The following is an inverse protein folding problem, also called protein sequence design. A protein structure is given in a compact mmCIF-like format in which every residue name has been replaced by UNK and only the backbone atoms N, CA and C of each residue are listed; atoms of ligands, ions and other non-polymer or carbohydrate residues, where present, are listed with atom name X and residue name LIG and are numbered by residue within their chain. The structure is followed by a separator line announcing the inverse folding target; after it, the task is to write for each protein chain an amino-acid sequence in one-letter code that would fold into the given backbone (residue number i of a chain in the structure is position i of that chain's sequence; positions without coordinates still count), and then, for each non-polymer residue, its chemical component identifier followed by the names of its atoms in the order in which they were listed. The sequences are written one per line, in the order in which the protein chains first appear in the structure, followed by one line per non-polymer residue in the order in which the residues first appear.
data_IF_477326988961
#
_entry.id   IF_477326988961
#
_cell.length_a   1.000
_cell.length_b   1.000
_cell.length_c   1.000
_cell.angle_alpha   90.00
_cell.angle_beta   90.00
_cell.angle_gamma   90.00
#
_symmetry.space_group_name_H-M   'P 1'
#
loop_
_entity.id
_entity.type
_entity.pdbx_description
1 polymer ?
#
# COMPACT_ATOMS: atom_id res chain seq x y z
N UNK A 1 -26.87 -6.87 4.23
CA UNK A 1 -26.58 -6.48 2.91
C UNK A 1 -24.98 -6.97 2.43
N UNK A 2 -25.03 -7.37 1.38
CA UNK A 2 -23.68 -8.05 0.72
C UNK A 2 -22.96 -6.48 0.44
N UNK A 3 -21.92 -6.52 1.06
CA UNK A 3 -20.87 -5.54 0.69
C UNK A 3 -20.76 -5.96 -0.55
N UNK A 4 -20.37 -5.13 -1.69
CA UNK A 4 -20.10 -5.37 -2.74
C UNK A 4 -18.46 -4.57 -2.74
N UNK A 5 -17.60 -4.97 -2.13
CA UNK A 5 -16.47 -4.97 -1.65
C UNK A 5 -15.98 -5.66 -2.74
N UNK A 6 -15.64 -4.51 -4.09
CA UNK A 6 -14.71 -4.93 -4.95
C UNK A 6 -13.11 -5.30 -4.37
N UNK A 7 -13.05 -4.80 -3.23
CA UNK A 7 -11.74 -4.39 -2.76
C UNK A 7 -11.58 -5.79 -1.99
N UNK A 8 -10.41 -6.38 -2.72
CA UNK A 8 -9.88 -7.90 -1.83
C UNK A 8 -8.66 -7.89 -1.40
N UNK A 9 -7.72 -7.41 -2.10
CA UNK A 9 -5.75 -6.87 -1.44
C UNK A 9 -5.97 -5.49 -0.99
N UNK A 10 -5.18 -5.14 0.29
CA UNK A 10 -4.43 -4.15 0.54
C UNK A 10 -3.48 -4.08 0.89
N UNK A 11 -2.39 -3.28 0.07
CA UNK A 11 -0.99 -3.11 0.16
C UNK A 11 -0.91 -2.24 1.07
N UNK A 12 0.05 -1.85 1.94
CA UNK A 12 0.31 -1.26 2.86
C UNK A 12 2.03 -1.12 2.80
N UNK A 13 2.20 0.28 1.96
CA UNK A 13 3.52 0.56 1.56
C UNK A 13 4.03 1.93 2.64
N UNK A 14 5.45 2.55 3.13
CA UNK A 14 5.59 3.69 3.73
C UNK A 14 6.06 3.74 5.07
N UNK A 15 6.76 4.47 5.46
CA UNK A 15 7.26 4.85 6.73
C UNK A 15 6.17 4.45 7.69
N UNK A 16 6.30 4.10 9.20
CA UNK A 16 6.04 4.19 10.38
C UNK A 16 4.72 5.45 10.02
N UNK A 17 5.48 6.36 10.24
CA UNK A 17 5.16 8.03 10.12
C UNK A 17 4.36 8.16 9.04
N UNK A 18 4.15 7.62 7.94
CA UNK A 18 3.36 8.51 6.87
C UNK A 18 2.97 6.73 5.89
N UNK A 19 2.45 5.90 6.68
CA UNK A 19 1.59 5.16 6.17
C UNK A 19 0.84 5.19 4.59
N UNK A 20 0.91 4.47 3.29
CA UNK A 20 0.19 4.35 2.09
C UNK A 20 -0.43 3.39 2.22
N UNK A 21 -1.68 3.54 1.83
CA UNK A 21 -2.27 2.18 1.60
C UNK A 21 -2.67 2.01 0.15
N UNK A 22 -2.80 0.63 -0.68
CA UNK A 22 -3.44 1.07 -2.04
C UNK A 22 -4.00 0.07 -1.93
N UNK A 23 -5.38 0.09 -2.30
CA UNK A 23 -6.58 -1.79 -2.48
C UNK A 23 -7.02 -1.85 -3.94
N UNK A 24 -6.68 -3.02 -3.90
CA UNK A 24 -7.05 -3.33 -5.17
C UNK A 24 -7.72 -4.35 -5.18
N UNK A 25 -8.60 -5.28 -6.46
CA UNK A 25 -9.55 -5.66 -6.70
C UNK A 25 -9.34 -6.97 -6.75
N UNK A 26 -9.60 -8.20 -7.11
CA UNK A 26 -9.98 -9.97 -7.29
C UNK A 26 -8.15 -9.79 -8.70
N UNK A 27 -8.99 -8.76 -9.66
CA UNK A 27 -8.12 -9.03 -10.93
C UNK A 27 -7.15 -8.40 -10.98
N UNK A 28 -6.36 -7.66 -9.22
CA UNK A 28 -5.24 -7.18 -9.41
C UNK A 28 -5.23 -5.44 -9.85
N UNK A 29 -6.63 -5.50 -10.24
CA UNK A 29 -6.96 -3.70 -10.79
C UNK A 29 -6.77 -2.79 -9.47
N UNK A 30 -6.39 -1.67 -9.70
CA UNK A 30 -5.98 -0.65 -8.53
C UNK A 30 -7.43 -0.07 -8.83
N UNK A 31 -7.77 0.43 -8.03
CA UNK A 31 -8.85 0.96 -7.05
C UNK A 31 -9.17 1.99 -6.40
N UNK A 32 -8.30 2.02 -5.18
CA UNK A 32 -7.96 3.44 -4.66
C UNK A 32 -6.38 3.44 -4.02
N UNK A 33 -6.17 4.60 -3.82
CA UNK A 33 -4.74 4.61 -3.12
C UNK A 33 -6.01 5.44 -2.20
N UNK A 34 -5.25 5.00 -0.69
CA UNK A 34 -5.46 6.29 0.59
C UNK A 34 -4.35 6.33 1.02
N UNK A 35 -4.10 7.39 1.35
CA UNK A 35 -3.01 8.24 2.36
C UNK A 35 -3.55 8.82 3.81
N UNK A 36 -3.25 7.90 4.29
CA UNK A 36 -3.91 8.57 6.06
C UNK A 36 -3.09 9.07 6.57
N UNK A 37 -3.41 10.35 6.72
CA UNK A 37 -2.39 11.32 7.60
C UNK A 37 -2.51 10.90 9.09
N UNK A 38 -3.42 10.56 9.55
CA UNK A 38 -3.76 9.98 11.26
C UNK A 38 -4.01 8.55 11.39
N UNK A 39 -3.67 7.09 10.63
CA UNK A 39 -3.57 5.96 10.48
C UNK A 39 -4.79 5.36 10.84
N UNK A 40 -6.28 6.00 11.12
CA UNK A 40 -7.25 5.38 11.84
C UNK A 40 -7.83 4.84 10.89
N UNK A 41 -7.72 5.44 9.12
CA UNK A 41 -8.14 3.90 8.51
C UNK A 41 -7.31 2.79 7.83
N UNK A 42 -6.32 2.93 8.19
CA UNK A 42 -5.44 1.54 7.73
C UNK A 42 -5.99 0.77 8.73
N UNK A 43 -5.77 1.43 10.04
CA UNK A 43 -6.06 0.46 11.24
C UNK A 43 -6.88 -0.21 11.47
N UNK A 44 -8.37 0.19 10.94
CA UNK A 44 -9.55 -0.30 10.31
C UNK A 44 -9.65 -1.35 9.39
N UNK A 45 -8.92 -1.25 8.57
CA UNK A 45 -8.76 -2.14 7.72
C UNK A 45 -7.41 -3.43 7.50
N UNK A 46 -6.85 -3.35 8.63
CA UNK A 46 -5.78 -4.29 9.04
C UNK A 46 -6.39 -4.74 10.12
N UNK A 47 -7.33 -4.50 10.74
CA UNK A 47 -8.03 -5.20 11.75
C UNK A 47 -8.73 -6.18 10.97
N UNK A 48 -9.73 -6.21 9.91
CA UNK A 48 -10.44 -6.76 8.98
C UNK A 48 -9.95 -7.71 8.06
N UNK A 49 -8.74 -7.32 7.78
CA UNK A 49 -7.63 -7.75 6.78
C UNK A 49 -6.39 -8.80 7.30
N UNK A 50 -6.86 -9.92 6.51
CA UNK A 50 -5.72 -11.00 7.12
C UNK A 50 -4.28 -10.79 5.76
N UNK A 51 -2.85 -10.83 6.86
CA UNK A 51 -1.82 -10.68 6.20
C UNK A 51 -1.92 -12.29 5.25
N UNK A 52 -1.18 -12.03 4.14
CA UNK A 52 -0.84 -12.68 2.74
C UNK A 52 0.26 -12.56 2.24
N UNK A 53 0.45 -13.64 1.48
CA UNK A 53 1.63 -13.15 0.38
C UNK A 53 1.09 -12.17 -0.82
N UNK A 54 1.41 -11.30 -1.06
CA UNK A 54 1.26 -10.94 -2.30
C UNK A 54 1.23 -11.61 -3.20
N UNK A 55 0.49 -11.28 -4.54
CA UNK A 55 0.61 -12.10 -5.85
C UNK A 55 1.61 -11.82 -6.32
N UNK A 56 2.69 -12.54 -6.90
CA UNK A 56 4.06 -12.13 -7.42
C UNK A 56 3.91 -10.69 -8.17
N UNK A 57 2.78 -10.69 -9.47
CA UNK A 57 2.37 -9.71 -10.07
C UNK A 57 2.20 -8.33 -9.08
N UNK A 58 1.52 -8.04 -8.39
CA UNK A 58 1.09 -7.03 -7.48
C UNK A 58 2.32 -6.97 -6.77
N UNK A 59 3.52 -7.40 -6.54
CA UNK A 59 4.46 -7.44 -5.88
C UNK A 59 6.00 -6.45 -6.97
N UNK A 60 5.84 -6.87 -8.01
CA UNK A 60 6.62 -6.59 -9.03
C UNK A 60 6.04 -4.70 -9.59
N UNK A 61 4.88 -4.58 -9.56
CA UNK A 61 4.14 -3.56 -10.14
C UNK A 61 4.51 -2.58 -8.81
N UNK A 62 4.12 -2.94 -7.50
CA UNK A 62 4.96 -1.65 -6.55
C UNK A 62 6.23 -1.81 -6.31
N UNK A 63 6.65 -2.84 -5.74
CA UNK A 63 8.17 -2.67 -6.44
C UNK A 63 9.00 -1.70 -7.25
N UNK A 64 8.48 -1.96 -8.79
CA UNK A 64 8.70 -0.79 -9.93
C UNK A 64 8.45 0.36 -9.66
N UNK A 65 7.26 0.84 -9.03
CA UNK A 65 6.76 2.70 -8.70
C UNK A 65 7.34 2.69 -7.38
N UNK A 66 7.65 2.01 -6.51
CA UNK A 66 8.32 2.78 -5.58
C UNK A 66 10.00 2.97 -6.01
N UNK A 67 10.63 2.37 -6.90
CA UNK A 67 11.70 2.15 -7.39
C UNK A 67 12.04 3.65 -8.08
N UNK A 68 10.90 3.82 -8.68
CA UNK A 68 10.43 5.20 -9.78
C UNK A 68 10.40 6.14 -8.82
N UNK A 69 9.61 6.07 -8.01
CA UNK A 69 9.24 7.47 -6.71
C UNK A 69 10.85 8.07 -5.71
N UNK A 70 11.28 6.50 -5.57
CA UNK A 70 12.83 6.89 -4.35
C UNK A 70 13.51 7.46 -5.58
N UNK A 71 13.47 7.33 -7.08
CA UNK A 71 14.49 7.80 -7.87
C UNK A 71 14.02 9.40 -8.34
N UNK A 72 13.15 9.84 -8.16
CA UNK A 72 12.26 10.89 -8.39
C UNK A 72 12.63 11.67 -7.09
N UNK A 73 12.55 11.65 -6.02
CA UNK A 73 12.70 12.25 -4.86
C UNK A 73 14.36 12.39 -4.78
N UNK A 74 14.92 11.77 -4.72
CA UNK A 74 15.97 11.90 -4.98
C UNK A 74 16.84 13.12 -6.15
N UNK A 75 16.08 13.12 -7.26
CA UNK A 75 16.17 14.46 -8.28
C UNK A 75 15.40 15.68 -7.51
N UNK A 76 14.67 15.73 -6.88
CA UNK A 76 13.79 16.72 -6.12
C UNK A 76 14.48 17.56 -5.19
N UNK A 77 15.57 16.78 -4.52
CA UNK A 77 16.03 17.70 -3.74
C UNK A 77 15.39 18.20 -2.21
N UNK A 78 14.54 17.61 -2.00
CA UNK A 78 12.94 17.36 -1.04
C UNK A 78 14.00 16.38 -0.22
N UNK A 79 14.32 16.88 1.28
CA UNK A 79 15.06 16.33 2.19
C UNK A 79 14.96 14.73 2.01
N UNK A 80 14.96 13.43 1.69
CA UNK A 80 14.80 12.23 1.61
C UNK A 80 15.17 11.84 3.24
N UNK A 81 14.36 11.82 3.98
CA UNK A 81 14.85 10.87 5.38
C UNK A 81 16.21 9.41 4.95
N UNK A 82 16.94 9.33 5.10
CA UNK A 82 17.73 8.18 4.67
C UNK A 82 17.27 7.28 6.07
N UNK A 83 16.37 6.41 5.20
CA UNK A 83 16.25 5.12 5.91
C UNK A 83 14.41 5.03 6.30
N UNK A 84 13.45 6.06 5.46
CA UNK A 84 12.34 4.76 5.47
C UNK A 84 12.21 3.39 5.04
N UNK A 85 12.46 2.62 5.61
CA UNK A 85 12.39 1.19 5.77
C UNK A 85 10.69 0.94 4.98
N UNK A 86 10.85 0.73 3.91
CA UNK A 86 9.39 0.97 3.35
C UNK A 86 9.10 -0.35 2.94
N UNK A 87 8.39 -0.42 4.57
CA UNK A 87 7.61 -1.96 4.82
C UNK A 87 6.56 -2.32 3.59
N UNK A 88 6.51 -3.00 3.20
CA UNK A 88 5.56 -3.62 1.63
C UNK A 88 4.84 -4.70 2.62
N UNK A 89 3.65 -4.34 2.88
CA UNK A 89 2.90 -5.84 3.38
C UNK A 89 1.50 -6.00 2.68
N UNK A 90 0.79 -7.32 2.20
CA UNK A 90 -0.05 -7.27 1.93
C UNK A 90 -1.27 -7.87 2.82
N UNK A 91 -2.84 -7.41 2.66
CA UNK A 91 -3.81 -8.04 3.07
C UNK A 91 -5.04 -8.45 2.70
N UNK A 92 -5.40 -9.53 2.46
CA UNK A 92 -6.44 -9.86 1.59
C UNK A 92 -7.99 -9.76 2.58
N UNK A 93 -8.26 -8.63 1.74
CA UNK A 93 -9.83 -8.27 2.72
C UNK A 93 -11.00 -9.40 2.19
N UNK A 94 -11.76 -9.34 3.28
CA UNK A 94 -12.88 -10.66 3.10
C UNK A 94 -14.38 -9.68 2.60
#
# INVERSE_FOLDING_TARGET
MKRNNCARYLLLFGSKESPRAVLFDEEERLLAEMIDEDGFLVDSLLREGRAVRPPSRLVAAVSQALRACAKQVRRSGAGAAPGADLHLRCFALG
#
